data_IF_875800251124
#
_entry.id   IF_875800251124
#
_cell.length_a   1.000
_cell.length_b   1.000
_cell.length_c   1.000
_cell.angle_alpha   90.00
_cell.angle_beta   90.00
_cell.angle_gamma   90.00
#
_symmetry.space_group_name_H-M   'P 1'
#
loop_
_entity.id
_entity.type
_entity.pdbx_description
1 polymer ?
#
# COMPACT_ATOMS: atom_id res chain seq x y z
N UNK A 1 -3.37 51.34 -41.78
CA UNK A 1 -2.94 50.10 -42.19
C UNK A 1 -2.98 49.26 -40.83
N UNK A 2 -4.40 49.15 -40.05
CA UNK A 2 -4.22 48.08 -38.63
C UNK A 2 -3.72 47.29 -39.00
N UNK A 3 -3.00 46.36 -38.13
CA UNK A 3 -2.94 44.86 -37.36
C UNK A 3 -1.69 44.61 -36.68
N UNK A 4 -1.41 45.03 -35.38
CA UNK A 4 -0.91 44.30 -34.92
C UNK A 4 -1.41 44.97 -33.31
N UNK A 5 -1.62 43.78 -32.47
CA UNK A 5 -2.18 43.64 -30.77
C UNK A 5 -3.88 43.39 -30.95
N UNK A 6 -4.29 42.16 -30.91
CA UNK A 6 -5.61 41.89 -30.02
C UNK A 6 -5.61 40.26 -29.22
N UNK A 7 -4.68 40.01 -29.00
CA UNK A 7 -4.70 38.37 -28.67
C UNK A 7 -4.20 38.16 -26.83
N UNK A 8 -4.64 39.76 -26.35
CA UNK A 8 -4.60 39.34 -25.01
C UNK A 8 -5.59 39.68 -24.29
N UNK A 9 -6.13 39.16 -23.88
CA UNK A 9 -7.74 39.22 -22.46
C UNK A 9 -8.58 38.79 -23.22
N UNK A 10 -9.12 37.23 -23.19
CA UNK A 10 -10.29 36.60 -22.79
C UNK A 10 -10.41 36.94 -21.49
N UNK A 11 -11.34 38.42 -21.05
CA UNK A 11 -11.62 38.34 -19.57
C UNK A 11 -13.35 37.59 -19.85
N UNK A 12 -13.12 36.16 -18.72
CA UNK A 12 -14.15 35.53 -18.42
C UNK A 12 -14.67 36.74 -17.34
N UNK A 13 -15.99 37.17 -18.10
CA UNK A 13 -17.16 37.22 -16.78
C UNK A 13 -16.78 36.60 -15.70
N UNK A 14 -17.29 37.00 -14.45
CA UNK A 14 -17.45 35.97 -13.59
C UNK A 14 -19.32 35.64 -13.68
N UNK A 15 -19.55 34.53 -14.40
CA UNK A 15 -21.10 34.18 -14.53
C UNK A 15 -21.29 33.91 -13.15
N UNK A 16 -22.42 34.82 -12.77
CA UNK A 16 -22.93 34.88 -11.42
C UNK A 16 -23.72 33.72 -11.20
N UNK A 17 -22.86 32.35 -11.60
CA UNK A 17 -23.22 30.69 -11.02
C UNK A 17 -23.84 30.97 -9.47
N UNK A 18 -25.39 30.75 -9.29
CA UNK A 18 -26.10 30.56 -7.76
C UNK A 18 -25.49 29.89 -7.15
N UNK A 19 -24.37 28.75 -7.28
CA UNK A 19 -23.20 28.06 -6.45
C UNK A 19 -21.68 28.56 -6.46
N UNK A 20 -21.72 29.63 -6.39
CA UNK A 20 -20.36 30.28 -6.89
C UNK A 20 -19.80 30.66 -5.27
N UNK A 21 -20.56 30.02 -4.06
CA UNK A 21 -20.21 29.77 -2.45
C UNK A 21 -19.89 28.04 -2.45
N UNK A 22 -19.32 27.58 -3.45
CA UNK A 22 -19.03 26.50 -2.89
C UNK A 22 -18.14 26.12 -3.92
N UNK A 23 -16.85 24.99 -3.57
CA UNK A 23 -16.09 24.27 -4.65
C UNK A 23 -16.47 22.90 -4.28
N UNK A 24 -16.19 22.19 -6.06
CA UNK A 24 -16.72 21.29 -6.28
C UNK A 24 -15.55 20.23 -6.23
N UNK A 25 -15.68 18.70 -5.60
CA UNK A 25 -14.25 17.64 -5.51
C UNK A 25 -14.79 16.99 -5.78
N UNK A 26 -13.87 16.02 -7.32
CA UNK A 26 -14.25 14.44 -7.74
C UNK A 26 -13.98 14.23 -6.23
N UNK A 27 -15.19 12.58 -6.00
CA UNK A 27 -14.98 11.68 -4.79
C UNK A 27 -13.71 10.48 -5.27
N UNK A 28 -13.51 10.45 -7.29
CA UNK A 28 -12.65 9.36 -7.41
C UNK A 28 -11.31 9.45 -7.33
N UNK A 29 -10.74 11.42 -7.71
CA UNK A 29 -9.55 11.48 -8.02
C UNK A 29 -9.24 13.04 -6.80
N UNK A 30 -10.19 13.45 -6.22
CA UNK A 30 -10.11 14.60 -5.36
C UNK A 30 -9.65 16.37 -6.12
N UNK A 31 -9.70 16.18 -7.54
CA UNK A 31 -9.72 17.48 -8.39
C UNK A 31 -10.57 18.06 -8.60
N UNK A 32 -10.74 19.18 -8.21
CA UNK A 32 -11.51 20.65 -8.18
C UNK A 32 -11.84 20.64 -9.48
N UNK A 33 -13.34 20.26 -9.56
CA UNK A 33 -14.18 20.61 -11.20
C UNK A 33 -13.93 22.02 -11.34
N UNK A 34 -13.42 22.26 -12.54
CA UNK A 34 -13.23 23.52 -12.81
C UNK A 34 -13.76 24.03 -13.53
N UNK A 35 -15.51 23.06 -13.76
CA UNK A 35 -16.68 24.15 -14.73
C UNK A 35 -17.33 24.74 -13.58
N UNK A 36 -17.76 25.53 -13.87
CA UNK A 36 -19.02 26.39 -12.74
C UNK A 36 -20.06 25.74 -12.79
N UNK A 37 -20.57 24.74 -11.94
CA UNK A 37 -21.57 23.63 -12.23
C UNK A 37 -22.72 24.07 -12.12
N UNK A 38 -23.88 23.92 -12.36
CA UNK A 38 -25.54 24.54 -11.98
C UNK A 38 -26.16 23.54 -11.41
N UNK A 39 -27.21 24.26 -10.81
CA UNK A 39 -27.73 22.74 -9.62
C UNK A 39 -28.30 21.92 -10.40
N UNK A 40 -28.74 21.91 -11.73
CA UNK A 40 -29.79 20.98 -12.46
C UNK A 40 -28.55 19.88 -12.94
N UNK A 41 -27.03 20.44 -12.76
CA UNK A 41 -26.41 19.67 -13.27
C UNK A 41 -25.72 17.99 -11.85
N UNK A 42 -26.34 18.94 -10.91
CA UNK A 42 -25.57 18.22 -9.38
C UNK A 42 -27.01 17.31 -9.12
N UNK A 43 -28.51 17.26 -9.54
CA UNK A 43 -29.70 16.70 -9.39
C UNK A 43 -30.14 17.38 -8.69
N UNK A 44 -29.99 19.30 -8.50
CA UNK A 44 -30.83 19.91 -7.28
C UNK A 44 -32.00 20.39 -8.35
N UNK A 45 -32.99 21.30 -7.69
CA UNK A 45 -33.96 21.83 -8.47
C UNK A 45 -33.26 23.70 -8.36
N UNK A 46 -33.63 24.71 -9.23
CA UNK A 46 -32.64 25.72 -9.85
C UNK A 46 -32.51 26.42 -8.61
N UNK A 47 -33.84 26.33 -7.45
CA UNK A 47 -33.21 27.51 -6.57
C UNK A 47 -32.86 26.29 -5.48
N UNK A 48 -32.40 25.37 -5.56
CA UNK A 48 -31.77 24.67 -4.35
C UNK A 48 -30.48 24.88 -4.31
N UNK A 49 -29.96 25.11 -3.52
CA UNK A 49 -28.25 24.91 -3.00
C UNK A 49 -27.78 22.95 -2.21
N UNK A 50 -26.57 23.54 -2.58
CA UNK A 50 -25.47 22.02 -2.06
C UNK A 50 -25.43 22.10 -0.50
N UNK A 51 -25.28 21.54 -0.03
CA UNK A 51 -25.38 20.87 1.34
C UNK A 51 -23.99 20.79 1.61
N UNK A 52 -23.36 21.47 2.29
CA UNK A 52 -21.91 20.98 2.50
C UNK A 52 -21.51 19.25 3.07
N UNK A 53 -20.43 18.81 2.64
CA UNK A 53 -20.21 17.38 2.77
C UNK A 53 -20.93 16.75 1.79
N UNK A 54 -21.99 16.88 1.38
CA UNK A 54 -23.04 15.94 0.34
C UNK A 54 -22.43 15.32 -0.79
N UNK A 55 -22.47 14.65 -1.28
CA UNK A 55 -22.39 13.84 -2.10
C UNK A 55 -23.39 14.31 -3.61
N UNK A 56 -22.79 14.70 -4.52
CA UNK A 56 -23.67 14.72 -6.00
C UNK A 56 -23.40 14.09 -7.59
N UNK A 57 -23.91 13.66 -8.10
CA UNK A 57 -23.74 13.23 -9.42
C UNK A 57 -23.02 14.18 -10.20
N UNK A 58 -22.07 14.01 -10.67
CA UNK A 58 -21.27 15.11 -11.60
C UNK A 58 -20.45 14.01 -12.58
N UNK A 59 -20.70 14.61 -14.26
CA UNK A 59 -19.96 13.92 -15.18
C UNK A 59 -18.86 14.68 -15.53
N UNK A 60 -19.07 16.04 -14.85
CA UNK A 60 -18.28 17.30 -15.82
C UNK A 60 -16.37 16.84 -15.12
N UNK A 61 -15.66 16.14 -14.53
CA UNK A 61 -14.84 16.13 -14.00
C UNK A 61 -13.42 15.78 -14.86
N UNK A 62 -12.51 16.52 -15.04
CA UNK A 62 -11.60 16.44 -16.30
C UNK A 62 -10.95 15.12 -15.84
N UNK A 63 -10.81 14.27 -15.06
CA UNK A 63 -10.55 12.86 -14.77
C UNK A 63 -11.13 11.77 -15.61
N UNK A 64 -12.50 12.11 -15.87
CA UNK A 64 -13.36 11.10 -16.99
C UNK A 64 -14.00 9.69 -16.14
N UNK A 65 -13.67 9.85 -14.85
CA UNK A 65 -13.83 8.43 -14.11
C UNK A 65 -15.27 9.09 -13.18
N UNK A 66 -14.88 10.09 -12.41
CA UNK A 66 -15.42 10.68 -11.67
C UNK A 66 -16.58 10.72 -11.54
N UNK A 67 -17.85 10.12 -11.27
CA UNK A 67 -19.27 10.03 -11.46
C UNK A 67 -20.05 11.14 -10.18
N UNK A 68 -19.18 11.25 -9.40
CA UNK A 68 -19.59 12.28 -7.93
C UNK A 68 -18.64 13.41 -7.57
N UNK A 69 -19.30 14.09 -6.95
CA UNK A 69 -18.79 15.59 -6.41
C UNK A 69 -18.89 15.67 -5.28
N UNK A 70 -18.00 16.21 -4.40
CA UNK A 70 -18.63 16.74 -2.79
C UNK A 70 -18.56 18.18 -2.73
N UNK A 71 -19.67 18.66 -2.45
CA UNK A 71 -19.57 20.15 -1.92
C UNK A 71 -18.68 20.80 -0.99
N UNK A 72 -17.90 21.35 -0.77
CA UNK A 72 -16.81 22.08 0.16
C UNK A 72 -17.46 23.69 0.01
N UNK A 73 -17.96 24.34 0.75
CA UNK A 73 -18.06 25.42 1.23
C UNK A 73 -16.47 26.29 1.01
N UNK A 74 -17.13 27.51 -0.17
CA UNK A 74 -16.12 28.55 -0.68
C UNK A 74 -15.59 29.34 0.73
N UNK A 75 -14.36 29.54 0.85
CA UNK A 75 -13.90 30.43 1.68
C UNK A 75 -13.23 31.21 0.91
N UNK A 76 -13.79 32.30 0.57
CA UNK A 76 -13.45 33.52 -0.16
C UNK A 76 -11.98 34.45 0.05
N UNK A 77 -11.18 33.47 1.35
CA UNK A 77 -10.04 34.06 1.23
C UNK A 77 -8.83 33.24 0.62
N UNK A 78 -9.46 32.51 -0.78
CA UNK A 78 -8.14 31.98 -1.29
C UNK A 78 -9.09 32.01 -3.09
N UNK A 79 -8.26 33.23 -3.57
CA UNK A 79 -8.32 32.66 -4.88
C UNK A 79 -6.76 31.97 -5.34
N UNK A 80 -6.62 31.38 -5.86
CA UNK A 80 -5.65 30.66 -6.34
C UNK A 80 -5.57 30.90 -7.91
N UNK A 81 -4.86 32.35 -8.11
CA UNK A 81 -4.06 32.94 -9.18
C UNK A 81 -2.77 31.90 -9.63
N UNK A 82 -2.92 31.34 -10.52
CA UNK A 82 -1.75 30.60 -10.63
C UNK A 82 -0.56 32.18 -10.77
N UNK A 83 0.66 31.43 -10.01
CA UNK A 83 1.71 31.69 -10.28
C UNK A 83 2.51 31.41 -8.77
N UNK A 84 3.69 30.73 -8.21
CA UNK A 84 4.62 30.15 -7.68
C UNK A 84 4.31 30.66 -6.52
N UNK A 85 5.29 29.49 -5.75
CA UNK A 85 5.22 29.86 -3.98
C UNK A 85 4.47 29.47 -2.85
N UNK A 86 4.89 28.35 -2.14
CA UNK A 86 4.76 27.97 -1.03
C UNK A 86 3.96 28.60 0.10
N UNK A 87 3.38 27.56 1.04
CA UNK A 87 3.07 27.65 2.55
C UNK A 87 1.34 27.85 2.82
N UNK A 88 0.70 26.84 3.11
CA UNK A 88 0.67 25.61 3.92
C UNK A 88 -0.08 24.43 4.05
N UNK A 89 0.64 23.73 2.93
CA UNK A 89 -0.26 22.29 3.04
C UNK A 89 0.37 21.54 3.72
N UNK A 90 0.42 20.53 5.05
CA UNK A 90 0.64 20.14 5.91
C UNK A 90 2.10 19.57 5.67
N UNK A 91 3.54 19.68 6.31
CA UNK A 91 5.05 19.10 6.08
C UNK A 91 5.16 17.76 6.37
N UNK A 92 5.04 17.29 4.79
CA UNK A 92 5.23 15.75 4.45
C UNK A 92 6.18 15.86 3.62
N UNK A 93 7.71 15.21 4.14
CA UNK A 93 8.53 15.19 3.10
C UNK A 93 8.61 14.43 1.75
N UNK A 94 9.23 15.07 1.10
CA UNK A 94 8.76 15.08 -0.67
C UNK A 94 10.32 13.73 -0.99
N UNK A 95 10.32 12.50 -1.89
CA UNK A 95 10.65 11.65 -2.25
C UNK A 95 12.03 11.80 -2.18
N UNK A 96 12.78 13.36 -2.95
CA UNK A 96 14.28 13.38 -2.45
C UNK A 96 14.42 13.99 -1.32
N UNK A 97 13.80 14.25 -0.72
CA UNK A 97 13.95 14.88 0.54
C UNK A 97 14.56 13.41 1.63
N UNK A 98 13.27 12.30 1.13
CA UNK A 98 13.50 11.13 2.25
C UNK A 98 15.01 10.51 1.69
N UNK A 99 15.43 10.21 0.30
CA UNK A 99 16.40 9.74 -0.11
C UNK A 99 17.81 10.32 0.55
N UNK A 100 17.52 11.68 0.58
CA UNK A 100 18.85 12.56 1.19
C UNK A 100 18.95 12.55 2.62
N UNK A 101 17.67 12.29 3.46
CA UNK A 101 17.45 11.43 4.75
C UNK A 101 18.78 10.25 4.90
N UNK A 102 17.97 9.32 4.01
CA UNK A 102 18.55 7.63 3.70
C UNK A 102 20.03 7.54 3.82
N UNK A 103 20.28 9.01 2.78
CA UNK A 103 22.25 8.80 2.17
C UNK A 103 22.70 9.26 3.24
N UNK A 104 22.41 10.48 4.08
CA UNK A 104 23.15 11.05 5.75
C UNK A 104 22.74 10.10 6.63
N UNK A 105 21.74 9.00 6.20
CA UNK A 105 21.55 7.81 7.83
C UNK A 105 22.72 7.60 8.64
N UNK A 106 22.48 7.41 9.82
CA UNK A 106 23.75 7.00 11.24
C UNK A 106 23.57 5.72 10.97
N UNK A 107 25.14 5.12 10.32
CA UNK A 107 25.38 3.88 10.48
C UNK A 107 25.58 2.98 11.53
N UNK A 108 25.28 2.19 11.72
CA UNK A 108 25.43 0.88 13.09
C UNK A 108 25.12 0.05 13.05
N UNK A 109 26.14 -0.82 14.27
CA UNK A 109 25.33 -2.09 14.47
C UNK A 109 24.62 -2.19 15.34
N UNK A 110 23.36 -2.98 15.16
CA UNK A 110 22.32 -3.28 16.22
C UNK A 110 22.63 -4.56 16.19
N UNK A 111 22.14 -4.64 17.54
CA UNK A 111 21.65 -6.04 18.02
C UNK A 111 19.81 -6.69 17.17
N UNK A 112 20.51 -7.72 16.58
CA UNK A 112 19.31 -8.05 15.55
C UNK A 112 17.90 -8.28 16.86
N UNK A 113 17.96 -8.81 18.22
CA UNK A 113 16.69 -9.07 18.79
C UNK A 113 15.96 -7.55 19.70
N UNK A 114 16.64 -6.49 18.91
CA UNK A 114 16.22 -4.97 19.10
C UNK A 114 15.33 -4.35 18.01
N UNK A 115 15.44 -5.19 16.92
CA UNK A 115 14.74 -5.11 15.74
C UNK A 115 13.68 -5.80 15.48
N UNK A 116 12.04 -5.23 15.64
CA UNK A 116 10.82 -5.84 15.21
C UNK A 116 10.47 -6.00 13.28
N UNK A 117 9.76 -6.71 13.22
CA UNK A 117 9.87 -6.63 12.11
C UNK A 117 8.64 -5.61 11.57
N UNK A 118 8.74 -5.29 10.29
CA UNK A 118 7.60 -4.19 9.43
C UNK A 118 6.13 -4.51 10.14
N UNK A 119 4.65 -4.20 10.57
CA UNK A 119 3.64 -4.98 10.77
C UNK A 119 2.71 -4.67 9.23
N UNK A 120 3.20 -3.68 8.42
CA UNK A 120 2.39 -3.64 7.40
C UNK A 120 3.63 -4.50 6.11
N UNK A 121 4.10 -5.01 6.45
CA UNK A 121 5.21 -5.89 5.50
C UNK A 121 4.09 -7.14 4.25
N UNK A 122 4.14 -6.80 2.98
CA UNK A 122 3.36 -7.37 2.34
C UNK A 122 3.62 -9.00 2.17
N UNK A 123 5.51 -8.61 1.75
CA UNK A 123 5.45 -10.55 1.98
C UNK A 123 5.44 -11.07 2.75
N UNK A 124 4.68 -12.05 3.35
CA UNK A 124 4.31 -13.06 4.52
C UNK A 124 4.88 -14.28 4.02
N UNK A 125 4.86 -14.46 2.46
CA UNK A 125 5.80 -15.94 2.29
C UNK A 125 7.27 -15.87 1.90
N UNK A 126 8.20 -16.51 2.27
CA UNK A 126 9.76 -16.49 2.00
C UNK A 126 9.93 -18.11 1.59
N UNK A 127 10.82 -18.10 0.50
CA UNK A 127 11.38 -19.58 0.53
C UNK A 127 12.55 -19.28 1.29
N UNK A 128 12.14 -20.98 1.67
CA UNK A 128 13.15 -21.04 2.90
C UNK A 128 14.78 -21.26 2.61
N UNK A 129 14.34 -22.38 1.17
CA UNK A 129 15.90 -22.10 0.77
C UNK A 129 16.65 -21.38 0.06
N UNK A 130 16.04 -20.26 -0.36
CA UNK A 130 16.43 -18.76 -0.54
C UNK A 130 16.75 -18.23 0.33
N UNK A 131 16.31 -18.18 1.77
CA UNK A 131 16.64 -17.92 2.75
C UNK A 131 17.67 -18.17 3.69
N UNK A 132 18.18 -19.44 3.29
CA UNK A 132 19.45 -20.21 3.84
C UNK A 132 20.64 -20.03 3.26
N UNK A 133 20.36 -20.30 1.81
CA UNK A 133 21.40 -19.71 1.01
C UNK A 133 21.98 -18.34 1.31
N UNK A 134 21.04 -17.21 1.51
CA UNK A 134 21.51 -15.86 1.63
C UNK A 134 21.83 -15.90 3.09
N UNK A 135 21.24 -16.83 3.69
CA UNK A 135 22.21 -17.05 5.46
C UNK A 135 23.69 -17.09 5.21
N UNK A 136 24.13 -18.59 4.20
CA UNK A 136 25.25 -19.14 4.01
C UNK A 136 26.24 -18.15 3.60
N UNK A 137 25.96 -17.06 2.73
CA UNK A 137 26.44 -16.40 2.06
C UNK A 137 27.27 -15.12 3.40
N UNK A 138 25.98 -14.56 3.52
CA UNK A 138 26.13 -13.71 5.34
C UNK A 138 27.08 -14.55 5.90
N UNK A 139 27.11 -15.90 6.62
CA UNK A 139 28.50 -16.44 7.38
C UNK A 139 29.67 -15.75 6.62
N UNK A 140 29.91 -16.17 5.17
CA UNK A 140 31.14 -16.19 4.70
C UNK A 140 31.54 -14.75 4.04
N UNK A 141 30.24 -13.63 3.52
CA UNK A 141 31.20 -12.70 3.55
C UNK A 141 30.29 -11.20 4.40
N UNK A 142 29.56 -11.44 5.27
CA UNK A 142 28.78 -10.67 6.02
C UNK A 142 27.84 -10.08 5.23
N UNK A 143 27.42 -9.22 5.84
CA UNK A 143 25.72 -8.02 5.45
C UNK A 143 26.55 -7.31 4.50
N UNK A 144 26.44 -7.07 3.21
CA UNK A 144 26.98 -6.56 2.04
C UNK A 144 26.17 -5.14 2.32
N UNK A 145 24.85 -5.29 2.18
CA UNK A 145 24.20 -4.21 2.19
C UNK A 145 23.23 -3.80 3.24
N UNK A 146 23.51 -2.48 4.25
CA UNK A 146 22.68 -2.68 5.60
C UNK A 146 21.07 -2.57 5.39
N UNK A 147 20.56 -3.04 6.54
CA UNK A 147 19.31 -2.93 6.10
C UNK A 147 18.83 -1.52 7.31
N UNK A 148 17.47 -0.80 6.56
CA UNK A 148 17.12 0.22 7.21
C UNK A 148 16.31 0.20 8.10
N UNK A 149 16.12 0.91 9.09
CA UNK A 149 15.32 0.61 10.24
C UNK A 149 14.95 2.20 11.02
N UNK A 150 14.12 2.25 11.15
CA UNK A 150 13.67 3.77 12.28
C UNK A 150 13.75 3.61 13.69
N UNK A 151 14.05 4.39 15.02
CA UNK A 151 14.12 4.16 15.92
C UNK A 151 12.23 4.22 16.49
N UNK A 152 12.09 3.68 17.59
CA UNK A 152 10.42 3.49 17.93
C UNK A 152 11.00 3.33 19.36
N UNK A 153 9.68 3.63 20.74
CA UNK A 153 9.97 3.43 21.69
C UNK A 153 10.66 2.04 22.49
N UNK A 154 10.63 0.98 22.34
CA UNK A 154 11.06 0.10 22.50
C UNK A 154 11.99 -0.75 21.21
N UNK A 155 13.24 -0.21 21.06
CA UNK A 155 14.25 -0.20 20.12
C UNK A 155 14.31 0.32 18.24
N UNK A 156 13.72 -0.83 17.57
CA UNK A 156 14.21 -0.14 16.22
C UNK A 156 13.11 -1.11 15.23
N UNK A 157 11.92 -0.87 14.25
CA UNK A 157 11.80 -0.82 13.44
C UNK A 157 12.01 -1.12 11.99
N UNK A 158 12.27 -2.27 11.75
CA UNK A 158 12.49 -2.79 10.48
C UNK A 158 11.55 -2.00 9.32
N UNK A 159 12.32 -0.91 8.38
CA UNK A 159 11.67 -0.35 6.81
C UNK A 159 12.09 -1.15 5.56
N UNK A 160 13.47 -1.71 5.16
CA UNK A 160 14.08 -2.32 4.87
C UNK A 160 15.11 -3.41 4.99
N UNK A 161 14.71 -4.66 3.77
CA UNK A 161 15.69 -4.97 4.18
C UNK A 161 15.38 -6.82 4.88
N UNK A 162 13.81 -7.13 5.01
CA UNK A 162 13.37 -8.53 5.58
C UNK A 162 14.26 -9.28 5.09
N UNK A 163 14.22 -9.88 4.07
CA UNK A 163 15.19 -11.15 3.59
C UNK A 163 16.75 -10.90 4.35
N UNK A 164 17.45 -9.69 4.27
CA UNK A 164 18.38 -9.96 5.07
C UNK A 164 18.50 -10.14 6.41
N UNK A 165 17.69 -9.26 7.16
CA UNK A 165 17.05 -9.38 8.59
C UNK A 165 16.81 -10.80 8.81
N UNK A 166 16.28 -11.36 8.40
CA UNK A 166 15.57 -13.27 8.44
C UNK A 166 17.01 -13.73 8.07
N UNK A 167 17.84 -13.68 6.84
CA UNK A 167 18.51 -14.44 6.72
C UNK A 167 19.83 -13.76 7.91
N UNK A 168 20.04 -13.38 8.10
CA UNK A 168 20.69 -12.80 9.59
C UNK A 168 20.90 -13.49 10.55
N UNK A 169 19.56 -13.83 11.05
CA UNK A 169 19.25 -14.35 12.61
C UNK A 169 19.45 -15.74 11.92
N UNK A 170 19.17 -16.76 11.10
CA UNK A 170 19.21 -18.01 10.76
C UNK A 170 21.05 -18.17 10.50
N UNK A 171 21.55 -17.27 9.95
CA UNK A 171 23.60 -17.38 9.91
C UNK A 171 23.29 -17.42 11.41
N UNK A 172 22.71 -16.69 13.16
CA UNK A 172 23.10 -17.00 14.21
C UNK A 172 24.11 -16.09 14.57
N UNK A 173 24.41 -14.58 13.85
CA UNK A 173 24.71 -13.07 14.21
C UNK A 173 23.96 -12.29 15.49
N UNK A 174 24.73 -12.04 15.76
CA UNK A 174 24.08 -11.09 17.40
C UNK A 174 23.86 -9.82 16.62
N UNK A 175 24.36 -9.66 15.74
CA UNK A 175 24.37 -7.90 15.40
C UNK A 175 24.20 -7.86 13.63
N UNK A 176 23.74 -6.80 13.93
CA UNK A 176 23.30 -6.92 12.05
C UNK A 176 23.62 -5.40 11.70
N UNK A 177 24.12 -4.61 10.31
CA UNK A 177 24.41 -3.49 10.01
C UNK A 177 23.40 -3.07 9.41
N UNK A 178 23.28 -1.60 10.14
CA UNK A 178 21.86 -0.75 9.58
C UNK A 178 22.22 0.64 9.21
N UNK A 179 21.28 0.61 8.79
CA UNK A 179 21.10 2.41 8.57
C UNK A 179 19.54 3.39 9.68
N UNK A 180 20.01 3.52 10.54
CA UNK A 180 18.92 4.81 11.18
C UNK A 180 18.59 6.08 10.85
N UNK A 181 17.14 5.78 10.67
CA UNK A 181 16.54 6.79 10.22
C UNK A 181 15.20 7.31 10.84
N UNK A 182 15.06 8.50 11.52
CA UNK A 182 13.90 8.91 12.02
C UNK A 182 12.66 9.38 11.35
N UNK A 183 12.17 8.24 10.61
CA UNK A 183 10.78 8.30 10.04
C UNK A 183 9.94 8.03 9.98
N UNK A 184 8.55 9.00 10.00
CA UNK A 184 7.32 8.59 10.24
C UNK A 184 6.19 8.06 9.60
N UNK A 185 4.98 7.23 9.93
CA UNK A 185 4.62 6.10 9.12
C UNK A 185 4.54 5.83 8.02
N UNK A 186 4.14 7.44 7.47
CA UNK A 186 3.79 7.86 6.25
C UNK A 186 5.18 7.82 5.86
N UNK A 187 6.14 8.40 5.85
CA UNK A 187 7.49 8.48 5.08
C UNK A 187 8.05 7.01 5.45
N UNK A 188 7.74 5.82 6.46
CA UNK A 188 8.04 4.62 5.69
C UNK A 188 7.40 3.62 5.03
N UNK A 189 5.73 4.24 5.19
CA UNK A 189 5.09 3.52 3.50
C UNK A 189 5.28 4.28 2.50
N UNK A 190 5.84 5.51 2.12
CA UNK A 190 6.50 5.90 1.13
C UNK A 190 7.27 4.95 0.57
N UNK A 191 8.80 5.00 1.54
CA UNK A 191 9.81 4.40 1.43
C UNK A 191 9.88 2.90 0.70
N UNK A 192 9.11 2.30 1.71
CA UNK A 192 8.90 1.10 1.15
C UNK A 192 7.63 0.36 0.35
N UNK A 193 6.70 1.63 -0.37
CA UNK A 193 6.28 1.59 -2.13
C UNK A 193 7.01 1.91 -2.94
N UNK A 194 8.10 3.10 -3.03
CA UNK A 194 8.81 3.48 -3.75
C UNK A 194 10.35 2.10 -4.37
N UNK A 195 10.48 1.61 -2.34
CA UNK A 195 11.44 0.19 -3.55
C UNK A 195 11.12 -0.67 -4.31
N UNK A 196 9.70 -0.85 -3.44
CA UNK A 196 9.03 -2.01 -4.21
C UNK A 196 8.80 -1.64 -6.01
N UNK A 197 8.63 -0.12 -6.02
CA UNK A 197 8.40 0.41 -7.50
C UNK A 197 9.33 0.24 -8.43
N UNK A 198 10.73 0.20 -7.64
CA UNK A 198 11.98 -0.03 -8.28
C UNK A 198 12.30 -1.35 -8.82
N UNK A 199 11.69 -2.26 -8.85
CA UNK A 199 11.78 -3.10 -8.94
C UNK A 199 11.78 -3.73 -10.60
N UNK A 200 12.63 -4.38 -11.29
CA UNK A 200 12.67 -4.34 -12.42
C UNK A 200 11.32 -5.35 -13.61
N UNK A 201 10.89 -6.10 -12.53
CA UNK A 201 10.20 -6.93 -12.98
C UNK A 201 8.27 -6.92 -12.41
N UNK A 202 7.97 -5.71 -12.05
CA UNK A 202 6.53 -5.33 -12.30
C UNK A 202 5.59 -5.61 -13.43
N UNK A 203 4.59 -6.33 -13.19
CA UNK A 203 3.68 -6.08 -14.43
C UNK A 203 2.41 -4.57 -14.28
N UNK A 204 2.34 -4.43 -15.62
CA UNK A 204 1.43 -2.74 -15.89
C UNK A 204 0.35 -2.65 -14.41
N UNK A 205 -0.46 -3.70 -14.04
CA UNK A 205 -1.35 -3.89 -12.87
C UNK A 205 -0.29 -3.51 -11.76
N UNK A 206 0.51 -3.91 -11.14
CA UNK A 206 1.36 -3.74 -9.70
C UNK A 206 1.62 -2.42 -9.90
N UNK A 207 2.48 -1.97 -11.05
CA UNK A 207 3.00 -0.37 -11.05
C UNK A 207 1.90 0.21 -11.21
N UNK A 208 0.51 0.05 -11.44
CA UNK A 208 -0.63 1.00 -11.18
C UNK A 208 -1.15 0.98 -10.08
N UNK A 209 -1.08 -0.06 -9.15
CA UNK A 209 -1.22 -0.43 -7.65
C UNK A 209 -0.35 0.18 -6.83
N UNK A 210 0.80 0.71 -7.30
CA UNK A 210 1.92 1.23 -6.33
C UNK A 210 1.83 2.40 -6.86
N UNK A 211 1.61 3.01 -7.90
CA UNK A 211 1.35 4.45 -7.89
C UNK A 211 -0.11 5.06 -7.22
N UNK A 212 -0.63 4.43 -7.19
CA UNK A 212 -2.30 4.20 -6.63
C UNK A 212 -1.43 4.83 -4.55
N UNK A 213 -0.75 3.64 -4.15
CA UNK A 213 -0.35 3.67 -3.13
C UNK A 213 0.19 5.01 -2.71
N UNK A 214 1.64 5.34 -3.14
CA UNK A 214 1.71 6.61 -3.00
C UNK A 214 1.10 7.13 -2.70
N UNK A 215 -0.37 7.86 -4.12
CA UNK A 215 -0.89 8.71 -4.09
C UNK A 215 -1.67 8.65 -2.69
N UNK A 216 -2.29 7.64 -2.04
CA UNK A 216 -2.85 7.40 -1.49
C UNK A 216 -2.13 7.81 0.17
N UNK A 217 -0.95 7.63 0.21
CA UNK A 217 -0.46 8.32 0.92
C UNK A 217 -0.13 9.90 1.37
N UNK A 218 -1.20 10.19 0.06
CA UNK A 218 -1.22 11.59 -0.42
C UNK A 218 0.32 12.92 -0.86
N UNK A 219 0.56 11.76 -1.92
CA UNK A 219 1.33 12.41 -2.76
C UNK A 219 0.49 12.87 -4.23
N UNK A 220 1.05 14.36 -4.46
CA UNK A 220 0.49 14.47 -5.73
C UNK A 220 0.87 13.22 -7.05
N UNK A 221 -0.29 13.42 -8.28
CA UNK A 221 0.10 12.54 -9.42
C UNK A 221 1.37 13.14 -9.84
N UNK A 222 1.95 14.34 -10.06
CA UNK A 222 2.99 14.67 -10.24
C UNK A 222 4.39 14.77 -9.99
N UNK A 223 4.22 14.91 -8.76
CA UNK A 223 5.19 14.04 -8.06
C UNK A 223 5.37 12.84 -8.07
N UNK A 224 4.83 11.52 -8.16
CA UNK A 224 4.99 10.34 -8.53
C UNK A 224 5.60 10.51 -9.45
N UNK A 225 5.26 10.69 -10.66
CA UNK A 225 5.65 10.85 -11.72
C UNK A 225 7.21 11.22 -11.89
N UNK A 226 7.55 12.46 -11.06
CA UNK A 226 8.72 13.46 -11.27
C UNK A 226 10.13 12.09 -10.65
N UNK A 227 9.53 11.35 -9.37
CA UNK A 227 10.06 10.19 -8.60
C UNK A 227 10.75 9.10 -8.90
N UNK A 228 9.62 8.50 -9.88
CA UNK A 228 10.11 7.58 -10.70
C UNK A 228 10.82 7.73 -11.99
N UNK A 229 11.29 8.76 -12.35
CA UNK A 229 11.75 9.36 -13.47
C UNK A 229 10.67 9.27 -14.34
N UNK A 230 9.55 9.60 -14.53
CA UNK A 230 8.58 9.33 -15.37
C UNK A 230 7.51 10.68 -15.70
N UNK A 231 7.05 10.70 -16.43
CA UNK A 231 6.03 11.74 -16.90
C UNK A 231 4.87 11.53 -16.30
N UNK A 232 4.14 12.26 -15.43
CA UNK A 232 2.92 12.50 -14.86
C UNK A 232 2.04 12.26 -15.39
N UNK A 233 1.99 12.49 -16.95
CA UNK A 233 1.14 11.31 -18.14
C UNK A 233 1.08 9.67 -18.11
N UNK A 234 2.39 9.61 -17.60
CA UNK A 234 2.31 8.00 -17.89
C UNK A 234 1.82 7.15 -16.63
N UNK A 235 1.95 8.06 -15.04
CA UNK A 235 1.11 7.92 -14.05
C UNK A 235 -0.62 7.44 -14.42
N UNK A 236 -0.83 8.72 -15.07
CA UNK A 236 -2.48 8.71 -15.04
C UNK A 236 -2.74 7.63 -16.63
N UNK A 237 -2.07 7.08 -17.28
CA UNK A 237 -2.43 6.23 -17.96
C UNK A 237 -2.09 4.72 -17.94
N UNK A 238 -1.22 4.68 -16.56
CA UNK A 238 -1.03 3.78 -15.59
C UNK A 238 -2.35 2.80 -14.93
N UNK A 239 -2.55 4.59 -14.15
CA UNK A 239 -3.52 4.50 -13.12
C UNK A 239 -5.15 3.61 -13.90
N UNK A 240 -5.22 4.07 -14.79
CA UNK A 240 -5.95 3.44 -15.53
C UNK A 240 -6.76 1.63 -16.05
N UNK A 241 -4.96 1.34 -16.03
CA UNK A 241 -5.05 -0.42 -15.60
C UNK A 241 -6.23 -0.58 -14.92
N UNK A 242 -5.99 0.05 -13.66
CA UNK A 242 -6.75 -0.49 -12.86
C UNK A 242 -8.52 -0.61 -12.70
N UNK A 243 -9.09 0.18 -13.50
CA UNK A 243 -10.14 -0.04 -14.21
C UNK A 243 -10.44 -0.65 -15.72
N UNK A 244 -9.36 -0.97 -15.78
CA UNK A 244 -9.74 -1.84 -17.52
C UNK A 244 -10.08 -3.05 -17.27
N UNK A 245 -10.38 -3.78 -18.81
CA UNK A 245 -10.82 -5.67 -18.46
C UNK A 245 -9.28 -6.43 -18.46
N UNK A 246 -8.52 -5.44 -18.81
CA UNK A 246 -6.95 -5.95 -18.28
C UNK A 246 -6.41 -6.56 -17.02
N UNK A 247 -7.32 -5.73 -16.28
CA UNK A 247 -7.12 -5.64 -14.69
C UNK A 247 -8.08 -6.66 -14.33
N UNK A 248 -9.38 -7.27 -14.84
CA UNK A 248 -10.46 -8.15 -14.60
C UNK A 248 -9.64 -9.71 -15.03
N UNK A 249 -8.88 -9.80 -15.33
CA UNK A 249 -8.38 -10.74 -16.54
C UNK A 249 -7.21 -11.16 -15.65
N UNK A 250 -6.20 -10.10 -15.05
CA UNK A 250 -5.30 -10.10 -14.16
C UNK A 250 -6.00 -10.92 -12.85
N UNK A 251 -6.63 -10.53 -12.24
CA UNK A 251 -7.79 -10.72 -10.88
C UNK A 251 -7.67 -12.22 -11.09
N UNK A 252 -8.71 -12.61 -11.96
CA UNK A 252 -9.16 -13.85 -12.70
C UNK A 252 -8.23 -14.99 -12.58
N UNK A 253 -6.32 -14.42 -13.15
CA UNK A 253 -5.52 -15.33 -13.07
C UNK A 253 -4.76 -15.58 -12.14
N UNK A 254 -4.86 -14.59 -10.62
CA UNK A 254 -4.44 -14.95 -9.51
C UNK A 254 -5.13 -15.67 -8.88
N UNK A 255 -7.03 -15.46 -8.84
CA UNK A 255 -7.38 -16.48 -8.32
C UNK A 255 -7.44 -17.89 -9.25
N UNK A 256 -7.41 -18.27 -10.22
CA UNK A 256 -6.58 -19.71 -10.80
C UNK A 256 -5.75 -19.82 -9.75
N UNK A 257 -4.65 -19.27 -10.05
CA UNK A 257 -3.79 -19.61 -9.33
C UNK A 257 -3.19 -20.00 -7.42
N UNK A 258 -3.87 -18.99 -7.04
CA UNK A 258 -4.49 -19.67 -5.50
C UNK A 258 -5.47 -20.65 -5.38
N UNK A 259 -6.15 -20.71 -6.35
CA UNK A 259 -7.31 -21.95 -6.27
C UNK A 259 -6.19 -23.19 -6.42
N UNK A 260 -5.47 -23.32 -7.78
CA UNK A 260 -4.64 -24.78 -7.87
C UNK A 260 -3.57 -24.19 -6.70
N UNK A 261 -3.31 -23.73 -6.13
CA UNK A 261 -2.29 -24.02 -4.42
C UNK A 261 -3.04 -23.96 -3.65
N UNK A 262 -4.30 -23.73 -3.09
CA UNK A 262 -4.85 -24.20 -2.28
C UNK A 262 -5.69 -25.55 -2.51
N UNK A 263 -5.82 -26.55 -3.65
CA UNK A 263 -5.88 -27.94 -3.89
C UNK A 263 -5.08 -28.67 -3.82
N UNK A 264 -3.20 -27.88 -4.61
CA UNK A 264 -2.05 -29.26 -3.91
C UNK A 264 -1.87 -28.57 -2.45
N UNK A 265 -2.43 -28.17 -1.54
CA UNK A 265 -1.90 -28.24 -0.32
C UNK A 265 -3.14 -28.73 0.69
N UNK A 266 -4.23 -29.03 0.12
CA UNK A 266 -5.01 -29.96 0.71
C UNK A 266 -4.54 -30.91 -0.21
N UNK A 267 -4.42 -31.40 -1.07
CA UNK A 267 -4.01 -33.00 -1.03
C UNK A 267 -3.02 -33.34 -0.48
N UNK A 268 -1.74 -32.72 -0.20
CA UNK A 268 -0.52 -32.85 0.91
C UNK A 268 -0.83 -32.63 2.38
N UNK A 269 -2.25 -31.82 2.55
CA UNK A 269 -2.84 -32.51 3.75
C UNK A 269 -3.37 -33.67 3.72
N UNK A 270 -4.05 -33.92 3.17
CA UNK A 270 -4.56 -35.29 2.77
C UNK A 270 -3.91 -36.66 2.95
N UNK A 271 -2.85 -36.47 2.60
CA UNK A 271 -1.83 -37.29 2.38
C UNK A 271 -1.30 -37.84 3.48
N UNK A 272 -1.12 -36.25 4.24
CA UNK A 272 0.34 -36.46 5.67
C UNK A 272 -0.68 -36.59 6.19
N UNK A 273 -2.73 -36.86 6.94
CA UNK A 273 -3.73 -36.90 7.64
C UNK A 273 -3.70 -38.57 7.19
N UNK A 274 -3.87 -39.38 5.99
CA UNK A 274 -3.87 -40.58 5.63
C UNK A 274 -2.78 -41.94 6.44
N UNK A 275 -1.61 -40.65 6.88
CA UNK A 275 -1.24 -41.30 7.87
C UNK A 275 -1.05 -41.97 9.39
N UNK A 276 -1.98 -41.15 9.61
CA UNK A 276 -2.87 -41.16 10.83
C UNK A 276 -3.80 -41.84 11.27
N UNK A 277 -4.49 -42.43 12.31
CA UNK A 277 -5.31 -42.63 12.54
C UNK A 277 -5.54 -41.95 13.97
N UNK A 278 -6.83 -41.48 13.25
CA UNK A 278 -7.41 -40.05 14.22
C UNK A 278 -9.09 -40.14 15.36
N UNK A 279 -8.91 -40.53 16.37
CA UNK A 279 -9.95 -40.73 17.58
C UNK A 279 -10.48 -39.42 18.10
N UNK A 280 -11.55 -38.90 18.54
CA UNK A 280 -12.18 -38.81 19.42
C UNK A 280 -12.46 -39.31 20.91
N UNK A 281 -12.02 -39.52 22.04
CA UNK A 281 -12.00 -40.24 22.75
C UNK A 281 -12.55 -39.39 24.24
N UNK A 282 -13.65 -40.49 24.73
CA UNK A 282 -13.99 -39.46 26.27
C UNK A 282 -12.91 -40.13 27.09
N UNK A 283 -13.04 -39.13 28.36
CA UNK A 283 -11.93 -39.47 29.20
C UNK A 283 -12.18 -40.85 30.17
N UNK A 284 -13.27 -41.70 30.21
CA UNK A 284 -13.22 -42.61 30.79
C UNK A 284 -12.04 -43.52 30.21
N UNK A 285 -12.44 -43.20 28.35
CA UNK A 285 -11.75 -44.37 27.46
C UNK A 285 -10.11 -43.84 27.32
N UNK A 286 -9.50 -42.55 27.57
CA UNK A 286 -8.43 -42.00 26.96
C UNK A 286 -7.19 -43.33 27.62
N UNK A 287 -7.17 -43.43 28.89
CA UNK A 287 -6.27 -44.44 29.28
C UNK A 287 -5.92 -45.33 28.22
N UNK A 288 -7.00 -46.10 27.75
CA UNK A 288 -6.89 -47.21 27.49
C UNK A 288 -6.49 -47.38 26.13
N UNK A 289 -6.82 -46.06 25.24
CA UNK A 289 -6.29 -45.72 24.00
C UNK A 289 -4.98 -45.34 23.79
N UNK A 290 -4.32 -44.39 25.01
CA UNK A 290 -2.91 -44.24 25.20
C UNK A 290 -2.23 -45.33 25.23
N UNK A 291 -2.61 -46.19 26.22
CA UNK A 291 -1.83 -47.95 25.91
C UNK A 291 -2.01 -48.50 24.63
N UNK A 292 -3.35 -48.40 23.62
CA UNK A 292 -2.82 -49.06 22.47
C UNK A 292 -2.54 -48.33 21.37
N UNK A 293 -1.63 -47.46 22.14
CA UNK A 293 -0.35 -46.79 21.00
C UNK A 293 -1.08 -45.52 20.31
N UNK A 294 -1.77 -44.73 21.21
CA UNK A 294 -2.24 -43.56 20.39
C UNK A 294 -1.75 -42.42 21.36
N UNK A 295 -1.25 -41.39 20.85
CA UNK A 295 -0.57 -40.12 21.37
C UNK A 295 -1.71 -38.84 21.47
N UNK A 296 -1.89 -38.83 22.52
CA UNK A 296 -3.04 -37.91 23.06
C UNK A 296 -2.67 -36.00 22.17
N UNK A 297 -3.41 -35.68 21.47
CA UNK A 297 -3.10 -34.64 20.42
C UNK A 297 -3.54 -33.07 21.17
N UNK A 298 -4.66 -32.95 21.86
CA UNK A 298 -5.73 -31.88 22.49
C UNK A 298 -6.61 -32.34 23.37
N UNK A 299 -7.12 -31.92 24.08
CA UNK A 299 -8.25 -31.88 24.66
C UNK A 299 -9.32 -31.12 23.78
N UNK A 300 -10.49 -31.39 24.44
CA UNK A 300 -11.91 -30.76 23.86
C UNK A 300 -12.88 -30.44 24.80
N UNK A 301 -13.59 -29.29 24.47
CA UNK A 301 -14.71 -29.41 25.24
C UNK A 301 -15.78 -29.93 25.62
N UNK A 302 -16.41 -30.58 26.78
CA UNK A 302 -17.21 -31.75 27.24
C UNK A 302 -16.01 -32.69 27.93
N UNK A 303 -15.32 -32.74 28.39
CA UNK A 303 -14.13 -33.94 28.59
C UNK A 303 -13.98 -34.71 27.50
N UNK A 304 -13.54 -34.47 26.13
CA UNK A 304 -13.15 -35.56 25.05
C UNK A 304 -12.19 -35.32 24.70
N UNK A 305 -11.12 -36.04 24.22
CA UNK A 305 -9.74 -35.85 23.67
C UNK A 305 -9.28 -36.18 22.33
N UNK A 306 -8.99 -35.21 21.50
CA UNK A 306 -8.30 -36.46 20.12
C UNK A 306 -6.83 -36.60 19.91
N UNK A 307 -7.37 -38.28 19.88
CA UNK A 307 -5.90 -38.86 19.98
C UNK A 307 -5.57 -39.46 18.54
N UNK A 308 -4.10 -39.15 17.86
CA UNK A 308 -3.59 -40.33 17.31
C UNK A 308 -2.59 -40.97 17.36
N UNK A 309 -2.86 -42.15 16.39
CA UNK A 309 -1.73 -42.99 16.23
C UNK A 309 -1.34 -43.23 14.75
N UNK A 310 0.01 -43.30 14.61
CA UNK A 310 1.05 -43.24 13.03
C UNK A 310 0.18 -44.78 12.28
N UNK A 311 -0.38 -44.74 11.12
CA UNK A 311 -0.77 -46.16 10.84
C UNK A 311 0.51 -46.47 9.98
#
# INVERSE_FOLDING_TARGET
>A
MDMLMDWMQVEIEPTSSPLGIFVFRCTYCNHVVPKALVPTELGLREDEQPVPAHIYPCDACPCGYGRFVIAEPRNDTALPTDSRSSATADARATLPELREKIEHADHRKLAVREIRPNPHQPRKFFDQEALQSLADSIVQVGLLEDILVRPVSDGYELVLGERRWRATQLAGLDTVSAKVVPLTDEEVQRVTVVENVQRSDLTEVEEAFAYKALIDTGMRQGDVGSSMGKLGERVAERLKVLSSQYYVDYQEEQIRQLSAQIDRLRERLEERNARYEVRIVERAGLAEHLADGFDLVTPLEGGQFVVRRQL
#
